data_IF_716263499893
#
_entry.id   IF_716263499893
#
_cell.length_a   1.000
_cell.length_b   1.000
_cell.length_c   1.000
_cell.angle_alpha   90.00
_cell.angle_beta   90.00
_cell.angle_gamma   90.00
#
_symmetry.space_group_name_H-M   'P 1'
#
loop_
_entity.id
_entity.type
_entity.pdbx_description
1 polymer ?
#
# COMPACT_ATOMS: atom_id res chain seq x y z
N UNK A 1 -8.76 -47.79 3.20
CA UNK A 1 -8.15 -46.84 2.03
C UNK A 1 -8.94 -45.58 2.21
N UNK A 2 -9.87 -45.38 1.85
CA UNK A 2 -10.48 -43.94 1.69
C UNK A 2 -10.58 -43.09 2.63
N UNK A 3 -10.37 -43.49 4.15
CA UNK A 3 -10.59 -42.47 4.94
C UNK A 3 -9.28 -41.91 5.32
N UNK A 4 -7.99 -42.38 4.78
CA UNK A 4 -6.52 -42.20 5.12
C UNK A 4 -6.39 -40.78 4.00
N UNK A 5 -7.43 -41.28 2.94
CA UNK A 5 -6.86 -40.53 1.69
C UNK A 5 -7.98 -39.26 2.43
N UNK A 6 -8.97 -39.27 2.63
CA UNK A 6 -9.83 -37.70 3.30
C UNK A 6 -9.04 -37.27 4.40
N UNK A 7 -8.88 -38.10 5.00
CA UNK A 7 -7.26 -37.31 6.14
C UNK A 7 -6.18 -36.31 5.63
N UNK A 8 -5.71 -37.19 5.03
CA UNK A 8 -4.42 -36.38 3.99
C UNK A 8 -5.33 -34.95 2.79
N UNK A 9 -5.93 -35.42 2.84
CA UNK A 9 -6.62 -34.10 1.77
C UNK A 9 -6.75 -33.19 2.55
N UNK A 10 -7.90 -33.17 3.55
CA UNK A 10 -8.15 -32.49 4.58
C UNK A 10 -6.75 -31.26 5.42
N UNK A 11 -5.88 -32.15 5.51
CA UNK A 11 -4.80 -31.89 6.05
C UNK A 11 -4.07 -30.66 5.18
N UNK A 12 -3.88 -31.28 3.77
CA UNK A 12 -3.29 -30.29 2.57
C UNK A 12 -3.90 -29.32 2.47
N UNK A 13 -5.88 -29.21 2.80
CA UNK A 13 -6.40 -27.78 2.54
C UNK A 13 -6.44 -27.00 3.72
N UNK A 14 -6.18 -28.12 4.69
CA UNK A 14 -5.65 -27.08 5.92
C UNK A 14 -4.51 -25.99 5.77
N UNK A 15 -2.96 -26.76 5.46
CA UNK A 15 -2.24 -26.16 5.21
C UNK A 15 -2.54 -24.91 4.34
N UNK A 16 -2.60 -25.45 3.20
CA UNK A 16 -2.58 -24.42 2.09
C UNK A 16 -3.64 -23.32 2.82
N UNK A 17 -4.83 -22.88 3.57
CA UNK A 17 -5.55 -22.02 3.76
C UNK A 17 -4.74 -21.31 5.06
N UNK A 18 -3.86 -22.07 5.82
CA UNK A 18 -3.20 -21.12 6.77
C UNK A 18 -1.79 -21.37 6.24
N UNK A 19 -1.35 -21.10 4.88
CA UNK A 19 0.11 -20.49 4.56
C UNK A 19 -0.32 -18.68 4.25
N UNK A 20 -1.32 -18.18 4.04
CA UNK A 20 -1.98 -16.64 3.66
C UNK A 20 -1.69 -16.52 5.24
N UNK A 21 -2.09 -16.36 6.49
CA UNK A 21 -1.93 -15.75 8.19
C UNK A 21 -0.71 -16.01 8.39
N UNK A 22 0.17 -17.44 7.83
CA UNK A 22 1.56 -17.08 8.31
C UNK A 22 2.27 -16.84 7.58
N UNK A 23 2.29 -16.52 6.18
CA UNK A 23 2.95 -15.35 5.66
C UNK A 23 2.71 -14.30 5.95
N UNK A 24 1.42 -13.51 6.33
CA UNK A 24 1.49 -12.46 6.96
C UNK A 24 1.79 -12.10 8.18
N UNK A 25 2.13 -12.88 9.03
CA UNK A 25 2.69 -12.83 10.04
C UNK A 25 4.19 -12.95 10.46
N UNK A 26 4.95 -13.19 9.47
CA UNK A 26 6.01 -13.49 8.65
C UNK A 26 6.53 -12.34 8.39
N UNK A 27 5.91 -11.84 7.47
CA UNK A 27 6.63 -10.74 6.67
C UNK A 27 5.92 -9.24 8.05
N UNK A 28 4.99 -9.58 8.60
CA UNK A 28 5.13 -8.68 9.82
C UNK A 28 5.96 -8.46 10.77
N UNK A 29 6.44 -9.93 10.97
CA UNK A 29 7.10 -9.87 11.86
C UNK A 29 8.86 -9.63 11.31
N UNK A 30 9.03 -9.74 10.38
CA UNK A 30 10.21 -9.55 9.59
C UNK A 30 10.58 -7.88 8.97
N UNK A 31 9.32 -7.06 9.20
CA UNK A 31 9.20 -5.35 9.00
C UNK A 31 9.10 -5.24 7.45
N UNK A 32 8.78 -5.96 6.34
CA UNK A 32 8.39 -6.35 5.18
C UNK A 32 7.61 -6.31 4.33
N UNK A 33 6.91 -5.87 5.58
CA UNK A 33 4.64 -6.03 5.04
C UNK A 33 5.24 -3.96 4.38
N UNK A 34 5.03 -3.70 2.78
CA UNK A 34 5.28 -2.85 2.51
C UNK A 34 3.74 -1.80 2.18
N UNK A 35 2.94 -1.89 2.51
CA UNK A 35 1.87 -1.64 2.90
C UNK A 35 2.05 -0.25 4.19
N UNK A 36 1.89 0.89 4.28
CA UNK A 36 1.59 1.36 5.36
C UNK A 36 0.86 1.38 6.36
N UNK A 37 1.02 1.85 8.06
CA UNK A 37 -0.02 0.85 8.54
C UNK A 37 -1.53 2.10 8.49
N UNK A 38 -1.56 3.04 7.64
CA UNK A 38 -2.61 3.24 7.17
C UNK A 38 -3.90 2.68 6.65
N UNK A 39 -3.06 2.45 4.99
CA UNK A 39 -3.59 0.81 4.48
C UNK A 39 -4.05 -0.72 4.72
N UNK A 40 -3.06 -1.05 5.89
CA UNK A 40 -3.71 -2.30 6.75
C UNK A 40 -4.80 -2.26 7.01
N UNK A 41 -5.35 -0.82 7.64
CA UNK A 41 -6.85 -0.77 7.91
C UNK A 41 -7.78 -0.43 6.56
N UNK A 42 -7.30 -0.42 5.67
CA UNK A 42 -8.25 -0.37 4.25
C UNK A 42 -8.62 -2.00 3.83
N UNK A 43 -7.59 -2.73 3.87
CA UNK A 43 -8.03 -4.04 3.84
C UNK A 43 -8.67 -5.12 4.48
N UNK A 44 -8.68 -4.34 6.07
CA UNK A 44 -9.49 -4.88 7.12
C UNK A 44 -10.70 -4.20 7.31
N UNK A 45 -11.24 -3.40 6.62
CA UNK A 45 -12.27 -2.53 6.83
C UNK A 45 -12.51 -1.96 8.39
N UNK A 46 -11.45 -1.43 8.49
CA UNK A 46 -10.51 -0.72 9.77
C UNK A 46 -10.31 0.69 8.94
N UNK A 47 -10.73 1.85 8.58
CA UNK A 47 -10.05 3.13 8.60
C UNK A 47 -9.81 3.44 9.98
N UNK A 48 -7.94 3.68 9.44
CA UNK A 48 -7.20 3.86 10.24
C UNK A 48 -8.42 5.04 10.94
N UNK A 49 -8.85 5.31 11.74
CA UNK A 49 -9.33 6.38 12.89
C UNK A 49 -8.61 7.19 12.77
N UNK A 50 -6.94 8.05 12.14
CA UNK A 50 -5.80 8.47 12.62
C UNK A 50 -6.43 9.80 12.30
N UNK A 51 -7.52 10.92 12.62
CA UNK A 51 -7.14 11.96 12.74
C UNK A 51 -6.18 12.67 13.42
N UNK A 52 -5.19 12.91 12.40
CA UNK A 52 -4.10 13.31 12.61
C UNK A 52 -3.76 14.75 13.83
N UNK A 53 -3.29 14.13 15.09
CA UNK A 53 -3.62 15.19 16.58
C UNK A 53 -2.58 15.88 16.32
N UNK A 54 -1.89 15.48 15.39
CA UNK A 54 -0.40 17.09 14.93
C UNK A 54 -0.81 18.14 13.79
N UNK A 55 -1.34 19.11 14.38
CA UNK A 55 -1.67 19.89 13.65
C UNK A 55 -0.30 21.38 13.09
N UNK A 56 0.80 20.89 13.94
CA UNK A 56 1.87 21.44 14.03
C UNK A 56 3.10 21.30 12.57
N UNK A 57 3.47 21.97 12.02
CA UNK A 57 4.25 22.30 10.27
C UNK A 57 5.73 22.07 11.19
N UNK A 58 6.16 21.49 11.16
CA UNK A 58 7.97 21.34 11.72
C UNK A 58 9.21 22.16 11.03
N UNK A 59 9.18 23.35 10.30
CA UNK A 59 9.20 24.33 9.62
C UNK A 59 11.04 24.36 9.68
N UNK A 60 11.83 23.39 10.78
CA UNK A 60 13.17 23.30 10.62
C UNK A 60 13.61 22.21 9.75
N UNK A 61 13.05 21.23 9.15
CA UNK A 61 13.79 20.52 8.25
C UNK A 61 12.40 20.19 7.07
N UNK A 62 13.18 20.29 5.94
CA UNK A 62 12.69 20.03 4.77
C UNK A 62 13.22 18.24 4.18
N UNK A 63 11.76 17.98 3.73
CA UNK A 63 11.85 16.13 3.02
C UNK A 63 11.66 16.46 1.80
N UNK A 64 12.22 16.07 0.98
CA UNK A 64 11.94 15.55 -0.36
C UNK A 64 11.24 14.14 -0.90
N UNK A 65 9.98 14.33 -1.31
CA UNK A 65 9.17 13.40 -1.62
C UNK A 65 8.74 13.54 -2.88
N UNK A 66 9.81 12.28 -3.54
CA UNK A 66 10.07 12.17 -4.84
C UNK A 66 8.60 11.03 -5.38
N UNK A 67 7.96 11.16 -6.42
CA UNK A 67 6.81 10.13 -6.96
C UNK A 67 7.30 9.55 -8.28
N UNK A 68 7.43 8.03 -7.65
CA UNK A 68 7.38 7.36 -9.07
C UNK A 68 6.29 6.66 -9.66
N UNK A 69 5.91 6.86 -10.55
CA UNK A 69 4.87 6.24 -11.40
C UNK A 69 4.85 5.37 -12.74
N UNK A 70 4.47 4.19 -12.47
CA UNK A 70 4.94 3.19 -13.32
C UNK A 70 3.63 2.37 -13.76
N UNK A 71 3.31 2.40 -14.80
CA UNK A 71 2.06 1.79 -15.67
C UNK A 71 2.36 0.67 -16.43
N UNK A 72 1.74 -1.01 -16.24
CA UNK A 72 1.88 -1.96 -16.77
C UNK A 72 0.58 -2.00 -17.39
N UNK A 73 0.69 -2.41 -19.22
CA UNK A 73 -0.59 -2.03 -19.80
C UNK A 73 -1.20 -1.07 -20.07
N UNK A 74 -2.26 -0.85 -20.99
CA UNK A 74 -2.37 0.21 -22.05
C UNK A 74 -3.03 1.28 -21.47
N UNK A 75 -2.31 1.74 -20.14
CA UNK A 75 -2.45 3.05 -19.38
C UNK A 75 -1.17 3.83 -19.33
N UNK A 76 -2.08 5.55 -19.61
CA UNK A 76 -1.07 6.45 -19.47
C UNK A 76 -1.01 6.99 -18.18
N UNK A 77 -0.42 6.53 -17.02
CA UNK A 77 0.03 6.84 -15.87
C UNK A 77 1.23 7.85 -15.62
N UNK A 78 0.99 9.29 -14.81
CA UNK A 78 1.95 10.38 -14.65
C UNK A 78 1.72 10.74 -13.86
N UNK A 79 2.75 11.34 -12.94
CA UNK A 79 2.41 12.79 -11.93
C UNK A 79 2.45 13.58 -12.70
N UNK A 80 1.91 14.52 -12.07
CA UNK A 80 2.11 16.43 -12.50
C UNK A 80 3.41 16.94 -12.33
N UNK A 81 4.05 15.89 -11.07
CA UNK A 81 5.16 16.88 -10.50
C UNK A 81 5.96 15.22 -9.84
N UNK A 82 7.27 15.25 -10.37
CA UNK A 82 7.84 14.25 -9.78
C UNK A 82 8.67 14.28 -8.69
N UNK A 83 8.91 15.58 -7.97
CA UNK A 83 8.80 15.84 -6.62
C UNK A 83 8.41 16.79 -5.91
N UNK A 84 8.30 16.46 -4.80
CA UNK A 84 8.13 18.04 -4.01
C UNK A 84 8.79 18.32 -2.81
N UNK A 85 9.18 19.12 -2.20
CA UNK A 85 9.44 19.98 -0.92
C UNK A 85 8.83 20.33 -0.07
N UNK A 86 8.63 19.61 1.16
CA UNK A 86 7.72 19.62 2.48
C UNK A 86 8.37 19.07 3.53
N UNK A 87 7.90 19.90 4.54
CA UNK A 87 7.88 20.01 6.17
C UNK A 87 6.64 19.34 6.54
N UNK A 88 7.34 18.00 7.62
CA UNK A 88 6.80 17.26 8.18
C UNK A 88 5.62 17.72 9.11
N UNK A 89 4.73 17.27 8.82
CA UNK A 89 2.87 17.77 9.19
C UNK A 89 2.53 18.31 8.19
N UNK A 90 2.99 19.00 6.80
CA UNK A 90 2.38 19.85 5.78
C UNK A 90 1.61 19.29 5.12
N UNK A 91 0.39 19.90 4.81
CA UNK A 91 -0.50 19.21 3.85
C UNK A 91 -0.15 19.54 2.33
N UNK A 92 0.28 18.36 1.71
CA UNK A 92 0.26 18.89 -0.09
C UNK A 92 -0.58 17.85 -0.74
N UNK A 93 -1.36 18.56 -1.78
CA UNK A 93 -1.96 18.15 -2.64
C UNK A 93 -1.39 18.00 -3.77
N UNK A 94 -1.33 16.42 -4.43
CA UNK A 94 -0.39 15.97 -5.89
C UNK A 94 -1.28 15.81 -6.82
N UNK A 95 -1.08 15.99 -8.01
CA UNK A 95 -2.32 15.45 -9.06
C UNK A 95 -1.36 14.69 -9.36
N UNK A 96 -2.21 13.69 -10.28
CA UNK A 96 -1.82 12.33 -11.52
C UNK A 96 -3.10 13.02 -12.42
N UNK A 97 -2.37 12.14 -13.61
CA UNK A 97 -3.09 11.91 -15.19
C UNK A 97 -3.14 10.66 -14.66
N UNK A 98 -4.24 10.02 -15.27
CA UNK A 98 -4.82 9.09 -16.05
C UNK A 98 -5.67 8.99 -16.74
N UNK A 99 -4.90 7.60 -17.87
CA UNK A 99 -5.39 7.80 -19.19
C UNK A 99 -5.68 6.30 -19.83
N UNK A 100 -7.09 5.87 -19.76
CA UNK A 100 -7.39 4.31 -20.67
C UNK A 100 -6.92 4.27 -22.31
N UNK A 101 -5.93 3.75 -22.97
CA UNK A 101 -5.60 3.93 -24.40
C UNK A 101 -6.38 3.64 -24.96
N UNK A 102 -7.44 2.12 -23.88
CA UNK A 102 -8.51 1.61 -25.38
C UNK A 102 -9.69 2.37 -25.28
N UNK A 103 -10.86 1.66 -26.43
CA UNK A 103 -11.67 2.75 -26.79
C UNK A 103 -13.14 1.86 -25.81
N UNK A 104 -12.57 1.01 -24.96
CA UNK A 104 -13.17 0.31 -24.25
C UNK A 104 -13.48 0.71 -22.67
N UNK A 105 -14.48 0.76 -21.54
CA UNK A 105 -14.64 0.35 -19.95
C UNK A 105 -13.54 -0.96 -19.92
N UNK A 106 -12.74 -0.65 -18.92
CA UNK A 106 -11.45 -1.07 -18.07
C UNK A 106 -11.62 -0.84 -16.68
N UNK A 107 -11.75 -1.93 -16.22
CA UNK A 107 -10.97 -1.79 -14.33
C UNK A 107 -9.34 -1.78 -14.64
N UNK A 108 -9.26 -0.37 -13.63
CA UNK A 108 -7.47 -0.96 -13.33
C UNK A 108 -7.43 -0.50 -11.41
N UNK A 109 -6.58 -1.23 -11.21
CA UNK A 109 -5.62 -1.16 -9.70
C UNK A 109 -4.61 -0.30 -9.23
N UNK A 110 -4.49 0.59 -8.70
CA UNK A 110 -3.17 1.08 -8.48
C UNK A 110 -2.92 0.76 -7.09
N UNK A 111 -1.83 0.13 -7.06
CA UNK A 111 -0.92 -0.42 -5.64
C UNK A 111 0.21 0.23 -5.22
N UNK A 112 0.40 1.31 -4.56
CA UNK A 112 1.06 2.35 -4.02
C UNK A 112 1.85 1.22 -3.40
N UNK A 113 3.06 1.82 -3.29
CA UNK A 113 4.40 1.49 -2.49
C UNK A 113 4.99 2.42 -2.06
N UNK A 114 5.27 2.46 -0.96
CA UNK A 114 6.60 3.35 -0.32
C UNK A 114 8.05 3.24 0.15
N UNK A 115 9.00 4.05 -0.07
CA UNK A 115 10.47 4.00 0.20
C UNK A 115 10.92 4.92 0.77
N UNK A 116 12.01 5.48 1.28
CA UNK A 116 12.77 4.05 1.89
C UNK A 116 11.91 3.08 3.08
N UNK A 117 11.95 1.97 3.53
CA UNK A 117 11.65 1.27 4.68
C UNK A 117 11.08 1.93 5.92
N UNK A 118 12.27 2.77 6.43
CA UNK A 118 12.53 3.18 7.76
C UNK A 118 11.70 4.74 7.37
N UNK A 119 11.09 5.41 6.20
CA UNK A 119 10.36 6.37 6.48
C UNK A 119 8.73 6.15 5.97
N UNK A 120 8.20 4.91 5.72
CA UNK A 120 7.29 4.68 5.59
C UNK A 120 6.09 4.35 6.87
N UNK A 121 6.51 4.18 7.59
CA UNK A 121 5.98 4.45 8.98
C UNK A 121 5.32 5.84 9.17
N UNK A 122 6.21 6.45 8.98
CA UNK A 122 5.99 8.23 8.95
C UNK A 122 4.97 8.93 7.56
N UNK A 123 4.94 7.89 6.75
CA UNK A 123 3.86 8.72 5.66
C UNK A 123 3.04 8.30 5.47
N UNK A 124 1.97 9.36 5.51
CA UNK A 124 0.58 9.38 5.70
C UNK A 124 0.02 10.00 4.05
N UNK A 125 -0.73 9.16 3.58
CA UNK A 125 -1.79 9.28 2.40
C UNK A 125 -2.78 9.41 2.95
N UNK A 126 -3.39 10.96 2.71
CA UNK A 126 -4.77 11.25 2.75
C UNK A 126 -5.70 10.71 1.30
N UNK A 127 -6.99 10.07 1.22
CA UNK A 127 -7.66 10.08 0.35
C UNK A 127 -8.99 10.88 0.42
#
# INVERSE_FOLDING_TARGET
>A
MLGKLVVVAAVMAGFGYALVPIYNTICTALGINVLSLAEIGVQGGKRADGSQKNTQIDTSRTITVEFDANARGPWEFAPETRSVEVHPGQLTTVMYTFRNVQNRTMAAQAIPSYAPMQAMQHFNKLE
#
